data_IF_153994927645
#
_entry.id   IF_153994927645
#
_cell.length_a   1.000
_cell.length_b   1.000
_cell.length_c   1.000
_cell.angle_alpha   90.00
_cell.angle_beta   90.00
_cell.angle_gamma   90.00
#
_symmetry.space_group_name_H-M   'P 1'
#
loop_
_entity.id
_entity.type
_entity.pdbx_description
1 polymer ?
#
# COMPACT_ATOMS: atom_id res chain seq x y z
N UNK A 1 -3.29 -17.22 2.67
CA UNK A 1 -2.39 -18.00 1.78
C UNK A 1 -1.13 -17.57 2.24
N UNK A 2 0.41 -18.53 2.71
CA UNK A 2 1.08 -18.27 3.11
C UNK A 2 2.17 -18.59 2.27
N UNK A 3 3.19 -17.57 1.62
CA UNK A 3 3.69 -17.83 0.57
C UNK A 3 4.89 -17.82 1.03
N UNK A 4 5.72 -17.05 1.72
CA UNK A 4 7.13 -16.98 2.50
C UNK A 4 7.10 -18.05 3.49
N UNK A 5 6.68 -18.53 3.76
CA UNK A 5 6.40 -18.78 5.51
C UNK A 5 7.61 -20.27 5.11
N UNK A 6 7.29 -20.91 4.27
CA UNK A 6 8.04 -22.47 4.10
C UNK A 6 9.69 -22.46 3.45
N UNK A 7 9.67 -20.58 2.90
CA UNK A 7 11.30 -20.56 2.15
C UNK A 7 12.39 -20.66 3.77
N UNK A 8 13.78 -20.98 2.99
CA UNK A 8 15.07 -21.20 3.98
C UNK A 8 14.93 -20.00 4.41
N UNK A 9 15.13 -19.40 6.30
CA UNK A 9 15.43 -18.38 6.33
C UNK A 9 16.47 -17.35 5.85
N UNK A 10 17.84 -18.38 4.98
CA UNK A 10 19.02 -17.35 4.64
C UNK A 10 18.82 -17.19 2.72
N UNK A 11 17.59 -17.38 2.94
CA UNK A 11 17.07 -17.25 1.10
C UNK A 11 17.52 -15.33 0.81
N UNK A 12 17.97 -15.29 -0.50
CA UNK A 12 18.28 -14.06 -0.84
C UNK A 12 16.66 -13.59 -1.38
N UNK A 13 16.28 -12.00 -1.18
CA UNK A 13 14.87 -11.66 -1.90
C UNK A 13 15.17 -11.97 -3.21
N UNK A 14 16.00 -11.25 -3.62
CA UNK A 14 16.18 -11.67 -5.22
C UNK A 14 16.24 -12.88 -6.32
N UNK A 15 16.22 -14.40 -5.15
CA UNK A 15 15.93 -15.20 -5.67
C UNK A 15 14.37 -15.88 -5.20
N UNK A 16 13.44 -15.23 -4.76
CA UNK A 16 12.22 -15.20 -4.61
C UNK A 16 11.15 -14.82 -5.50
N UNK A 17 10.22 -15.20 -6.12
CA UNK A 17 9.28 -14.84 -7.18
C UNK A 17 8.46 -14.56 -6.11
N UNK A 18 8.31 -12.96 -5.82
CA UNK A 18 6.92 -12.50 -4.96
C UNK A 18 5.77 -11.80 -6.31
N UNK A 19 3.88 -12.48 -5.72
CA UNK A 19 3.13 -12.01 -6.21
C UNK A 19 3.07 -10.03 -6.23
N UNK A 20 3.06 -9.33 -7.13
CA UNK A 20 2.74 -7.90 -6.95
C UNK A 20 1.87 -7.15 -7.77
N UNK A 21 0.83 -6.09 -6.64
CA UNK A 21 -0.29 -5.42 -7.54
C UNK A 21 -0.04 -3.79 -8.21
N UNK A 22 -0.32 -3.51 -9.26
CA UNK A 22 -0.14 -2.27 -9.61
C UNK A 22 -0.79 -1.21 -9.33
N UNK A 23 -0.52 -0.23 -8.81
CA UNK A 23 -1.97 0.78 -7.68
C UNK A 23 -2.53 -0.30 -7.00
N UNK A 24 -2.43 -0.43 -6.04
CA UNK A 24 -2.90 -1.33 -4.93
C UNK A 24 -3.62 -1.13 -4.45
N UNK A 25 -4.02 0.59 -3.91
CA UNK A 25 -5.18 1.21 -3.35
C UNK A 25 -6.59 1.29 -4.26
N UNK A 26 -6.34 0.64 -5.69
CA UNK A 26 -7.43 1.35 -6.51
C UNK A 26 -9.05 0.68 -6.32
N UNK A 27 -9.03 -0.24 -5.28
CA UNK A 27 -10.47 -1.04 -5.67
C UNK A 27 -12.16 -0.23 -5.52
N UNK A 28 -11.98 0.79 -4.65
CA UNK A 28 -12.92 2.18 -4.56
C UNK A 28 -12.09 3.23 -5.01
N UNK A 29 -11.68 3.66 -5.97
CA UNK A 29 -11.30 4.60 -6.59
C UNK A 29 -12.07 5.75 -7.05
N UNK A 30 -11.80 7.30 -7.18
CA UNK A 30 -12.61 7.91 -7.72
C UNK A 30 -12.44 7.46 -9.35
N UNK A 31 -13.25 8.22 -10.42
CA UNK A 31 -13.70 7.82 -11.71
C UNK A 31 -13.35 6.32 -12.42
N UNK A 32 -13.44 5.26 -11.53
CA UNK A 32 -13.09 4.33 -11.39
C UNK A 32 -13.14 3.05 -12.94
N UNK A 33 -13.99 4.40 -13.75
CA UNK A 33 -13.72 3.59 -15.51
C UNK A 33 -12.45 4.06 -15.85
N UNK A 34 -11.82 4.67 -15.24
CA UNK A 34 -10.50 5.02 -15.67
C UNK A 34 -8.97 5.28 -15.12
N UNK A 35 -9.23 5.05 -13.79
CA UNK A 35 -8.35 4.82 -12.61
C UNK A 35 -8.13 3.46 -11.99
N UNK A 36 -9.58 2.70 -12.12
CA UNK A 36 -9.38 1.67 -11.43
C UNK A 36 -8.29 0.03 -11.97
N UNK A 37 -7.26 0.25 -11.30
CA UNK A 37 -6.08 -1.15 -11.36
C UNK A 37 -6.22 -2.17 -10.76
N UNK A 38 -7.63 -2.25 -9.58
CA UNK A 38 -7.68 -3.41 -8.57
C UNK A 38 -9.14 -3.48 -8.20
N UNK A 39 -9.56 -4.30 -8.46
CA UNK A 39 -10.91 -4.91 -7.84
C UNK A 39 -11.12 -5.05 -6.41
N UNK A 40 -9.77 -5.86 -5.74
CA UNK A 40 -9.79 -6.09 -4.45
C UNK A 40 -9.00 -5.48 -3.44
N UNK A 41 -9.75 -4.82 -2.66
CA UNK A 41 -9.17 -4.22 -1.36
C UNK A 41 -7.50 -5.08 -0.79
N UNK A 42 -6.80 -4.14 -0.39
CA UNK A 42 -5.25 -4.55 0.36
C UNK A 42 -5.68 -5.79 1.04
N UNK A 43 -6.42 -6.18 1.95
CA UNK A 43 -6.44 -6.87 2.69
C UNK A 43 -7.26 -8.41 1.95
N UNK A 44 -7.95 -7.93 0.97
CA UNK A 44 -8.47 -9.21 -0.46
C UNK A 44 -6.97 -9.83 -0.65
N UNK A 45 -6.27 -8.96 -0.99
CA UNK A 45 -5.19 -9.27 -2.08
C UNK A 45 -4.25 -9.77 -1.09
N UNK A 46 -3.87 -9.44 -0.18
CA UNK A 46 -2.60 -9.77 0.98
C UNK A 46 -3.01 -11.31 1.06
N UNK A 47 -5.01 -11.51 1.02
CA UNK A 47 -5.04 -13.03 1.77
C UNK A 47 -4.82 -14.10 0.02
N UNK A 48 -5.00 -13.29 -1.08
CA UNK A 48 -4.31 -13.95 -2.11
C UNK A 48 -2.88 -14.25 -2.44
N UNK A 49 -2.26 -13.65 -1.59
CA UNK A 49 -0.46 -14.21 -1.81
C UNK A 49 -0.18 -12.73 -2.39
N UNK A 50 -0.92 -11.82 -2.80
CA UNK A 50 0.06 -10.59 -2.65
C UNK A 50 1.10 -10.11 -1.54
N UNK A 51 2.43 -9.74 -1.94
CA UNK A 51 3.26 -9.39 -1.28
C UNK A 51 4.00 -8.20 -1.54
N UNK A 52 3.92 -7.38 -2.81
CA UNK A 52 4.58 -5.83 -3.36
C UNK A 52 2.91 -5.33 -3.18
N UNK A 53 2.91 -4.25 -3.05
CA UNK A 53 2.22 -3.18 -2.77
C UNK A 53 2.62 -2.25 -3.62
N UNK A 54 2.30 -1.61 -4.58
CA UNK A 54 2.52 -0.31 -4.96
C UNK A 54 1.57 0.73 -4.65
N UNK A 55 2.40 1.49 -3.98
CA UNK A 55 1.35 2.59 -2.72
C UNK A 55 1.82 4.01 -3.33
N UNK A 56 0.98 4.90 -4.04
CA UNK A 56 0.89 6.06 -4.87
C UNK A 56 -0.08 7.37 -3.37
N UNK A 57 0.88 8.18 -3.43
CA UNK A 57 0.17 9.59 -2.05
C UNK A 57 0.40 10.39 -2.98
N UNK A 58 -0.87 11.34 -2.17
CA UNK A 58 -0.44 13.02 -2.17
C UNK A 58 -0.39 12.97 -0.92
N UNK A 59 0.21 14.11 -0.41
CA UNK A 59 -0.17 15.00 0.49
C UNK A 59 -0.93 16.24 1.06
N UNK A 60 -1.76 16.05 2.27
CA UNK A 60 -2.64 17.44 2.39
C UNK A 60 -2.15 17.57 3.57
N UNK A 61 -2.02 18.69 4.00
CA UNK A 61 -1.92 19.17 5.44
C UNK A 61 -0.68 17.86 5.72
N UNK A 62 -0.78 17.51 7.06
CA UNK A 62 0.10 16.44 7.78
C UNK A 62 -0.76 15.07 7.56
N UNK A 63 -1.78 14.95 6.70
CA UNK A 63 -1.65 13.57 6.32
C UNK A 63 -1.06 12.86 5.10
N UNK A 64 -1.45 12.04 4.76
CA UNK A 64 -0.76 11.18 3.38
C UNK A 64 -2.35 10.15 3.06
N UNK A 65 -2.49 10.58 1.70
CA UNK A 65 -3.89 9.89 1.18
C UNK A 65 -3.43 8.92 -0.16
N UNK A 66 -3.74 7.90 -0.35
CA UNK A 66 -3.50 7.12 -1.25
C UNK A 66 -4.42 7.75 -2.51
N UNK A 67 -4.07 7.90 -3.84
CA UNK A 67 -4.17 8.47 -4.80
C UNK A 67 -3.95 7.35 -6.29
N UNK A 68 -4.44 7.43 -7.05
CA UNK A 68 -3.81 7.53 -8.29
C UNK A 68 -3.97 8.45 -9.53
N UNK A 69 -3.11 9.50 -9.50
CA UNK A 69 -2.66 10.70 -10.27
C UNK A 69 -3.92 11.61 -9.73
N UNK A 70 -5.06 12.01 -10.23
CA UNK A 70 -5.73 13.04 -9.78
C UNK A 70 -7.29 12.34 -9.67
N UNK A 71 -6.99 11.05 -9.15
CA UNK A 71 -8.05 10.71 -8.72
C UNK A 71 -8.02 10.04 -7.37
N UNK A 72 -8.91 10.08 -6.11
CA UNK A 72 -8.67 9.67 -4.83
C UNK A 72 -9.15 8.41 -4.97
N UNK A 73 -8.85 7.58 -3.51
CA UNK A 73 -9.03 6.12 -3.53
C UNK A 73 -10.06 6.43 -1.62
N UNK A 74 -10.20 5.73 -1.85
CA UNK A 74 -11.74 5.57 -1.14
C UNK A 74 -11.34 3.67 -0.37
N UNK A 75 -11.70 4.19 1.22
CA UNK A 75 -11.82 2.50 1.88
C UNK A 75 -12.87 2.06 1.77
N UNK A 76 -14.19 2.56 1.23
CA UNK A 76 -15.51 2.32 1.29
C UNK A 76 -15.75 2.19 -0.31
N UNK A 77 -16.81 1.49 -0.53
CA UNK A 77 -17.59 1.49 -1.65
C UNK A 77 -18.37 2.80 -2.30
N UNK A 78 -18.89 3.24 -0.88
CA UNK A 78 -19.98 4.63 -1.11
C UNK A 78 -18.75 5.65 -1.79
N UNK A 79 -17.79 5.55 -1.33
CA UNK A 79 -16.47 6.06 -1.73
C UNK A 79 -16.87 7.80 -0.70
N UNK A 80 -17.44 7.43 0.66
CA UNK A 80 -17.15 8.48 1.90
C UNK A 80 -16.21 8.92 2.90
N UNK A 81 -15.61 7.87 2.35
CA UNK A 81 -13.75 7.83 3.26
C UNK A 81 -12.40 8.26 2.74
N UNK A 82 -11.94 9.14 2.42
CA UNK A 82 -10.59 8.58 1.81
C UNK A 82 -9.60 7.92 2.16
N UNK A 83 -9.15 6.97 1.83
CA UNK A 83 -8.16 6.39 2.11
C UNK A 83 -6.88 7.06 2.34
N UNK A 84 -6.22 6.37 3.57
CA UNK A 84 -5.45 7.20 4.20
C UNK A 84 -4.27 6.42 4.45
N UNK A 85 -2.83 6.37 4.40
CA UNK A 85 -1.35 5.69 4.12
C UNK A 85 -1.77 4.89 6.06
N UNK A 86 -1.87 5.69 6.71
CA UNK A 86 -2.30 4.85 8.19
C UNK A 86 -2.98 3.55 8.14
N UNK A 87 -4.10 3.70 7.51
CA UNK A 87 -5.09 2.69 7.23
C UNK A 87 -4.68 1.90 6.48
N UNK A 88 -3.94 1.83 5.00
CA UNK A 88 -2.86 0.83 5.01
C UNK A 88 -1.65 0.07 5.65
N UNK A 89 -1.13 1.21 6.16
CA UNK A 89 0.08 0.54 7.43
C UNK A 89 -1.11 -0.49 8.33
N UNK A 90 -2.30 -0.43 9.32
CA UNK A 90 -2.96 -0.79 9.86
C UNK A 90 -3.59 -2.21 9.32
N UNK A 91 -3.75 -2.17 8.06
CA UNK A 91 -4.03 -3.88 7.27
C UNK A 91 -3.21 -4.56 7.18
N UNK A 92 -1.35 -3.98 7.00
CA UNK A 92 0.03 -4.67 6.76
C UNK A 92 0.17 -4.85 8.08
N UNK A 93 0.34 -4.43 9.27
CA UNK A 93 0.20 -5.11 10.51
C UNK A 93 -0.41 -5.81 10.94
N UNK A 94 -1.76 -5.68 10.74
CA UNK A 94 -2.49 -7.05 11.26
C UNK A 94 -2.28 -7.98 10.53
N UNK A 95 -2.36 -8.26 8.89
CA UNK A 95 -1.44 -9.22 8.70
C UNK A 95 -0.69 -10.19 8.87
N UNK A 96 0.82 -9.22 9.10
CA UNK A 96 2.22 -9.74 9.57
C UNK A 96 2.23 -10.34 10.90
N UNK A 97 0.87 -9.50 11.78
CA UNK A 97 0.86 -10.08 13.69
C UNK A 97 0.10 -11.92 13.11
N UNK A 98 -0.90 -11.88 11.96
CA UNK A 98 -1.36 -13.36 12.06
C UNK A 98 -0.56 -13.85 11.06
N UNK A 99 0.54 -13.80 10.77
CA UNK A 99 0.98 -13.95 9.74
C UNK A 99 2.97 -14.06 9.79
N UNK A 100 3.02 -14.09 10.94
CA UNK A 100 4.57 -13.97 11.39
C UNK A 100 5.72 -14.03 11.06
N UNK A 101 5.59 -14.94 9.78
CA UNK A 101 6.62 -15.39 8.78
C UNK A 101 6.45 -15.07 7.61
N UNK A 102 5.77 -14.06 7.23
CA UNK A 102 5.49 -13.54 5.96
C UNK A 102 6.47 -11.99 5.80
N UNK A 103 6.14 -11.59 4.49
CA UNK A 103 7.12 -10.51 4.52
C UNK A 103 6.21 -9.74 3.52
N UNK A 104 6.42 -7.88 3.63
CA UNK A 104 5.75 -7.49 2.99
C UNK A 104 6.41 -6.46 1.98
N UNK A 105 6.53 -6.49 0.74
CA UNK A 105 7.44 -4.99 0.29
C UNK A 105 6.16 -3.49 0.11
N UNK A 106 6.56 -2.57 0.29
CA UNK A 106 5.76 -1.16 -0.57
C UNK A 106 6.23 -0.43 -0.87
N UNK A 107 6.36 -0.40 -2.13
CA UNK A 107 6.73 0.38 -2.68
C UNK A 107 6.03 2.27 -2.99
N UNK A 108 6.94 3.25 -2.38
CA UNK A 108 6.27 4.06 -2.13
C UNK A 108 6.52 5.22 -3.20
N UNK A 109 5.39 5.62 -3.47
CA UNK A 109 5.72 6.64 -4.68
C UNK A 109 4.59 8.25 -4.06
N UNK A 110 5.35 9.46 -4.65
CA UNK A 110 4.34 10.64 -4.43
C UNK A 110 4.01 10.85 -6.15
N UNK A 111 2.26 10.37 -6.14
CA UNK A 111 1.91 10.49 -7.22
C UNK A 111 0.75 11.73 -7.35
N UNK A 112 0.91 12.87 -6.70
CA UNK A 112 0.20 13.98 -6.54
C UNK A 112 1.18 15.28 -5.92
N UNK A 113 1.11 16.44 -6.55
CA UNK A 113 1.72 17.24 -6.73
C UNK A 113 2.84 17.81 -7.44
N UNK A 114 3.55 18.72 -6.93
CA UNK A 114 5.25 18.70 -7.55
C UNK A 114 5.67 17.73 -6.61
N UNK A 115 6.92 16.93 -6.98
CA UNK A 115 7.93 16.05 -6.45
C UNK A 115 8.63 17.33 -5.99
N UNK A 116 8.59 16.98 -4.70
CA UNK A 116 9.79 17.61 -4.00
C UNK A 116 10.64 17.14 -2.85
N UNK A 117 11.33 17.54 -2.11
CA UNK A 117 12.06 17.45 -0.75
C UNK A 117 11.47 17.65 0.38
N UNK A 118 10.17 18.16 0.46
CA UNK A 118 9.60 18.23 1.81
C UNK A 118 8.35 17.21 1.67
N UNK A 119 8.18 16.12 0.50
CA UNK A 119 7.01 14.87 0.67
C UNK A 119 7.49 13.65 1.75
N UNK A 120 9.07 13.23 1.35
CA UNK A 120 9.47 12.04 2.24
C UNK A 120 9.82 12.93 3.35
N UNK A 121 10.66 13.96 3.45
CA UNK A 121 11.16 13.93 4.95
C UNK A 121 9.96 13.86 6.15
N UNK A 122 8.89 14.55 6.04
CA UNK A 122 7.81 14.05 6.88
C UNK A 122 7.39 12.81 6.68
N UNK A 123 6.79 12.53 5.52
CA UNK A 123 6.56 10.75 5.59
C UNK A 123 7.52 9.85 6.36
N UNK A 124 8.35 9.88 6.57
CA UNK A 124 9.68 9.38 6.78
C UNK A 124 9.87 9.44 8.29
N UNK A 125 9.61 10.75 8.77
CA UNK A 125 9.38 11.10 10.67
C UNK A 125 8.16 10.73 11.10
N UNK A 126 7.24 10.40 10.58
CA UNK A 126 5.67 9.97 10.39
C UNK A 126 5.12 8.36 11.08
N UNK A 127 6.68 7.79 9.64
CA UNK A 127 5.69 6.33 9.17
C UNK A 127 6.77 5.42 9.35
N UNK A 128 8.18 5.61 9.50
CA UNK A 128 9.21 5.03 9.51
C UNK A 128 9.91 4.98 10.58
N UNK A 129 10.25 6.44 10.67
CA UNK A 129 11.59 6.68 12.03
C UNK A 129 11.04 6.00 13.49
N UNK A 130 9.82 6.37 13.67
CA UNK A 130 8.84 5.51 15.33
C UNK A 130 9.76 6.02 16.15
N UNK A 131 8.59 6.48 17.07
CA UNK A 131 9.31 6.84 18.09
C UNK A 131 9.53 5.46 19.12
#
# INVERSE_FOLDING_TARGET
>A
MNILTNLKDDIYLSEVNIAGTHDSATAYVAMENMARCQDKTIAEQLSMGVRFLDIRLSKKGDEFYLVHSLADCYSDKEKTKRMAFGEVLGVCKSFLADNPKETLILSIKQDRGIINRWFFPPFYDKYIRGD
#
